data_IF_293863866124
#
_entry.id   IF_293863866124
#
_cell.length_a   1.000
_cell.length_b   1.000
_cell.length_c   1.000
_cell.angle_alpha   90.00
_cell.angle_beta   90.00
_cell.angle_gamma   90.00
#
_symmetry.space_group_name_H-M   'P 1'
#
loop_
_entity.id
_entity.type
_entity.pdbx_description
1 polymer ?
#
# COMPACT_ATOMS: atom_id res chain seq x y z
N UNK A 1 -6.87 6.70 -9.15
CA UNK A 1 -5.54 6.41 -8.43
C UNK A 1 -4.93 5.47 -8.59
N UNK A 2 -5.93 4.62 -7.37
CA UNK A 2 -5.62 3.04 -7.56
C UNK A 2 -7.21 2.35 -8.67
N UNK A 3 -7.58 2.99 -8.71
CA UNK A 3 -8.61 2.63 -9.92
C UNK A 3 -8.45 2.91 -11.25
N UNK A 4 -6.95 3.27 -11.97
CA UNK A 4 -6.65 3.05 -13.44
C UNK A 4 -5.71 2.14 -13.74
N UNK A 5 -6.38 1.03 -12.94
CA UNK A 5 -6.02 -0.42 -13.85
C UNK A 5 -6.61 -1.58 -14.13
N UNK A 6 -7.13 -1.34 -15.02
CA UNK A 6 -8.28 -2.30 -15.27
C UNK A 6 -9.30 -3.09 -14.72
N UNK A 7 -10.51 -2.46 -14.92
CA UNK A 7 -11.71 -3.05 -14.03
C UNK A 7 -12.15 -4.92 -14.71
N UNK A 8 -10.84 -5.80 -13.59
CA UNK A 8 -11.08 -6.87 -13.60
C UNK A 8 -11.54 -7.11 -12.28
N UNK A 9 -12.40 -8.38 -11.66
CA UNK A 9 -12.51 -8.53 -10.41
C UNK A 9 -11.34 -9.48 -9.95
N UNK A 10 -10.27 -8.63 -10.13
CA UNK A 10 -8.93 -9.61 -9.82
C UNK A 10 -9.11 -9.11 -8.02
N UNK A 11 -9.55 -10.14 -7.18
CA UNK A 11 -9.27 -10.32 -5.80
C UNK A 11 -8.11 -9.85 -5.27
N UNK A 12 -7.04 -9.83 -5.78
CA UNK A 12 -5.63 -10.48 -5.56
C UNK A 12 -4.70 -9.33 -5.97
N UNK A 13 -3.80 -8.12 -5.19
CA UNK A 13 -3.24 -7.20 -6.34
C UNK A 13 -2.11 -8.35 -5.78
N UNK A 14 -0.83 -8.28 -6.93
CA UNK A 14 0.56 -8.84 -7.12
C UNK A 14 1.55 -8.17 -7.41
N UNK A 15 2.19 -8.03 -6.99
CA UNK A 15 3.76 -7.08 -7.06
C UNK A 15 5.13 -8.40 -8.34
N UNK A 16 5.84 -7.90 -8.89
CA UNK A 16 6.41 -8.48 -9.88
C UNK A 16 7.60 -9.18 -8.87
N UNK A 17 7.90 -10.85 -8.85
CA UNK A 17 9.23 -10.83 -8.59
C UNK A 17 10.55 -11.25 -8.71
N UNK A 18 10.66 -10.38 -9.69
CA UNK A 18 11.86 -10.52 -10.54
C UNK A 18 12.96 -8.90 -10.37
N UNK A 19 11.84 -8.31 -9.82
CA UNK A 19 12.34 -6.27 -9.79
C UNK A 19 12.22 -6.51 -8.31
N UNK A 20 12.98 -6.21 -7.31
CA UNK A 20 13.23 -5.63 -5.75
C UNK A 20 14.19 -4.94 -5.25
N UNK A 21 13.99 -3.60 -4.45
CA UNK A 21 12.35 -3.09 -3.94
C UNK A 21 11.22 -3.11 -5.20
N UNK A 22 10.00 -3.94 -4.83
CA UNK A 22 9.19 -3.19 -5.28
C UNK A 22 8.50 -1.43 -4.38
N UNK A 23 8.18 -0.95 -4.95
CA UNK A 23 7.55 0.01 -4.47
C UNK A 23 6.50 0.46 -4.96
N UNK A 24 5.66 0.52 -3.55
CA UNK A 24 4.62 1.20 -3.76
C UNK A 24 3.86 2.75 -3.48
N UNK A 25 3.67 3.81 -4.10
CA UNK A 25 3.66 4.74 -3.64
C UNK A 25 1.76 4.99 -3.42
N UNK A 26 1.49 5.04 -2.35
CA UNK A 26 -0.40 5.64 -2.27
C UNK A 26 -0.60 7.16 -2.29
N UNK A 27 -1.67 7.38 -3.16
CA UNK A 27 -1.60 9.05 -2.79
C UNK A 27 -3.25 9.01 -3.26
N UNK A 28 -4.17 10.30 -2.33
CA UNK A 28 -5.20 10.46 -2.59
C UNK A 28 -5.74 11.57 -1.06
N UNK A 29 -6.31 12.25 -1.31
CA UNK A 29 -7.01 13.35 -0.56
C UNK A 29 -7.35 12.30 1.16
N UNK A 30 -7.72 13.24 2.20
CA UNK A 30 -7.61 12.98 3.22
C UNK A 30 -9.29 12.11 3.34
N UNK A 31 -9.19 11.54 4.39
CA UNK A 31 -10.18 10.58 4.75
C UNK A 31 -10.71 9.16 3.85
N UNK A 32 -9.79 8.95 2.79
CA UNK A 32 -9.91 8.17 1.61
C UNK A 32 -9.62 6.87 2.07
N UNK A 33 -8.94 6.33 3.20
CA UNK A 33 -8.86 5.37 3.80
C UNK A 33 -6.81 4.67 3.32
N UNK A 34 -6.27 5.80 2.66
CA UNK A 34 -5.14 5.21 2.84
C UNK A 34 -3.96 4.56 3.63
N UNK A 35 -4.22 5.21 5.04
CA UNK A 35 -3.36 3.89 5.67
C UNK A 35 -4.19 3.04 6.22
N UNK A 36 -4.91 2.79 5.72
CA UNK A 36 -6.01 1.48 6.09
C UNK A 36 -5.67 0.52 5.04
N UNK A 37 -5.25 0.83 3.91
CA UNK A 37 -5.45 0.48 2.46
C UNK A 37 -3.48 0.28 2.65
N UNK A 38 -2.93 -0.04 2.77
CA UNK A 38 -1.58 0.33 3.30
C UNK A 38 -1.24 -0.76 4.17
N UNK A 39 -1.77 -0.56 5.17
CA UNK A 39 -1.83 -1.86 6.37
C UNK A 39 -2.28 -3.27 5.80
N UNK A 40 -3.39 -3.00 5.02
CA UNK A 40 -4.13 -4.36 4.45
C UNK A 40 -2.92 -5.34 3.12
N UNK A 41 -2.62 -4.36 2.57
CA UNK A 41 -1.68 -4.52 1.16
C UNK A 41 0.08 -5.02 2.11
N UNK A 42 0.10 -4.47 3.42
CA UNK A 42 1.00 -4.96 3.74
C UNK A 42 1.24 -6.52 4.64
N UNK A 43 -0.11 -6.50 5.00
CA UNK A 43 -0.24 -7.62 5.32
C UNK A 43 -0.37 -8.87 4.40
N UNK A 44 -1.47 -8.43 3.51
CA UNK A 44 -1.28 -9.62 2.16
C UNK A 44 0.07 -10.24 1.92
N UNK A 45 1.02 -8.96 1.91
CA UNK A 45 2.34 -9.61 0.62
C UNK A 45 3.17 -10.20 2.25
N UNK A 46 3.18 -9.74 3.61
CA UNK A 46 3.53 -10.32 4.29
C UNK A 46 3.08 -11.78 4.32
N UNK A 47 1.64 -12.26 4.55
CA UNK A 47 1.37 -13.59 4.31
C UNK A 47 1.50 -14.41 2.98
N UNK A 48 1.93 -13.84 1.92
CA UNK A 48 2.37 -14.23 0.64
C UNK A 48 3.81 -14.50 0.83
N UNK A 49 4.35 -14.34 2.25
CA UNK A 49 6.10 -14.65 2.57
C UNK A 49 7.15 -13.50 2.06
N UNK A 50 6.75 -12.13 1.21
CA UNK A 50 7.35 -11.11 1.01
C UNK A 50 8.20 -10.36 2.14
N UNK A 51 9.32 -10.02 2.42
CA UNK A 51 9.77 -8.79 3.22
C UNK A 51 9.21 -7.61 2.29
N UNK A 52 8.05 -7.02 3.53
CA UNK A 52 7.63 -5.64 3.53
C UNK A 52 8.41 -4.00 4.48
N UNK A 53 8.68 -3.42 3.63
CA UNK A 53 8.83 -1.95 4.42
C UNK A 53 7.92 -0.75 4.28
N UNK A 54 7.29 -0.44 5.40
CA UNK A 54 6.60 0.99 5.31
C UNK A 54 7.48 1.62 5.71
N UNK A 55 7.14 3.06 4.82
CA UNK A 55 7.66 4.13 5.05
C UNK A 55 6.80 5.16 5.37
N UNK A 56 7.07 6.36 6.05
CA UNK A 56 6.02 7.17 6.91
C UNK A 56 5.99 8.79 5.96
N UNK A 57 5.42 8.61 4.50
CA UNK A 57 5.54 9.80 3.78
C UNK A 57 4.70 11.00 4.03
N UNK A 58 3.90 10.71 4.90
CA UNK A 58 2.82 11.76 5.46
C UNK A 58 3.39 12.21 6.84
N UNK A 59 4.05 13.59 6.32
CA UNK A 59 4.83 14.18 7.71
C UNK A 59 4.21 15.76 8.11
N UNK A 60 2.87 15.57 7.47
CA UNK A 60 2.04 16.62 7.78
C UNK A 60 0.67 16.80 8.81
N UNK A 61 0.37 15.32 9.15
CA UNK A 61 -0.60 15.10 9.58
C UNK A 61 0.05 14.51 11.32
N UNK A 62 -0.16 15.37 12.32
CA UNK A 62 0.53 14.65 13.43
C UNK A 62 0.49 13.35 13.92
N UNK A 63 -0.70 12.91 13.64
CA UNK A 63 -0.97 10.54 14.05
C UNK A 63 -0.60 10.12 12.72
N UNK A 64 0.09 10.81 11.19
CA UNK A 64 -0.04 10.17 10.30
C UNK A 64 0.95 8.68 10.41
N UNK A 65 2.33 9.08 11.43
CA UNK A 65 3.25 8.68 11.78
C UNK A 65 2.92 7.19 12.77
N UNK A 66 2.12 7.87 13.62
CA UNK A 66 1.50 6.90 14.59
C UNK A 66 0.75 5.40 14.62
N UNK A 67 -0.09 5.95 13.24
CA UNK A 67 -0.99 4.84 12.15
C UNK A 67 -0.29 3.95 11.45
N UNK A 68 0.51 4.07 11.36
CA UNK A 68 1.66 3.47 10.11
C UNK A 68 2.18 2.24 10.56
#
# INVERSE_FOLDING_TARGET
>A
LLSETNVGEETEFTVPQDKKPYVIMVVGVNGVGKTTTIGKLAYQFKKQGLKVVLGAGDTFRAAAIDQL
#
